data_IF_041091592189
#
_entry.id   IF_041091592189
#
_cell.length_a   1.000
_cell.length_b   1.000
_cell.length_c   1.000
_cell.angle_alpha   90.00
_cell.angle_beta   90.00
_cell.angle_gamma   90.00
#
_symmetry.space_group_name_H-M   'P 1'
#
loop_
_entity.id
_entity.type
_entity.pdbx_description
1 polymer ?
#
# COMPACT_ATOMS: atom_id res chain seq x y z
N UNK A 1 -7.47 -14.70 -7.34
CA UNK A 1 -7.26 -15.64 -6.42
C UNK A 1 -6.33 -14.94 -5.27
N UNK A 2 -6.50 -14.67 -4.46
CA UNK A 2 -5.41 -14.17 -3.56
C UNK A 2 -4.75 -15.57 -2.91
N UNK A 3 -2.95 -15.12 -2.81
CA UNK A 3 -2.80 -16.40 -2.64
C UNK A 3 -2.22 -16.50 -0.76
N UNK A 4 -2.75 -15.03 -0.28
CA UNK A 4 -2.72 -15.20 1.39
C UNK A 4 -3.74 -14.17 1.79
N UNK A 5 -4.32 -14.44 2.18
CA UNK A 5 -5.19 -13.74 3.45
C UNK A 5 -5.32 -12.97 3.99
N UNK A 6 -6.14 -11.57 4.75
CA UNK A 6 -5.86 -11.27 6.39
C UNK A 6 -5.99 -12.38 7.40
N UNK A 7 -5.29 -12.51 8.31
CA UNK A 7 -5.62 -13.41 9.48
C UNK A 7 -6.14 -12.89 10.62
N UNK A 8 -6.07 -13.97 11.42
CA UNK A 8 -7.76 -13.58 12.77
C UNK A 8 -6.85 -12.47 13.68
N UNK A 9 -5.50 -12.21 13.39
CA UNK A 9 -4.60 -10.97 13.96
C UNK A 9 -5.13 -9.34 13.49
N UNK A 10 -5.64 -9.68 11.99
CA UNK A 10 -6.08 -8.67 11.33
C UNK A 10 -7.08 -8.26 11.40
N UNK A 11 -7.90 -8.58 11.76
CA UNK A 11 -9.40 -8.29 12.37
C UNK A 11 -9.89 -7.00 12.73
N UNK A 12 -9.16 -6.23 13.59
CA UNK A 12 -8.98 -5.01 13.82
C UNK A 12 -9.28 -4.29 12.81
N UNK A 13 -8.50 -4.41 11.83
CA UNK A 13 -8.17 -3.74 10.91
C UNK A 13 -9.73 -3.85 9.71
N UNK A 14 -10.24 -4.81 9.72
CA UNK A 14 -11.78 -4.81 9.20
C UNK A 14 -12.83 -3.59 10.30
N UNK A 15 -12.51 -3.91 11.76
CA UNK A 15 -13.31 -3.81 12.11
C UNK A 15 -13.11 -1.77 12.51
N UNK A 16 -12.01 -1.52 12.14
CA UNK A 16 -11.56 0.10 12.13
C UNK A 16 -12.28 0.58 10.37
N UNK A 17 -12.53 -0.17 9.66
CA UNK A 17 -13.23 0.19 8.60
C UNK A 17 -14.69 0.87 8.74
N UNK A 18 -15.08 2.11 8.53
CA UNK A 18 -15.94 2.67 8.65
C UNK A 18 -16.34 2.44 7.07
N UNK A 19 -17.58 2.59 6.81
CA UNK A 19 -18.46 2.54 5.98
C UNK A 19 -17.49 2.98 4.53
N UNK A 20 -17.17 2.35 3.93
CA UNK A 20 -16.47 2.87 2.47
C UNK A 20 -16.88 3.61 1.68
N UNK A 21 -16.16 4.01 0.71
CA UNK A 21 -17.08 4.79 -0.45
C UNK A 21 -17.87 3.61 -1.43
N UNK A 22 -19.28 4.14 -1.20
CA UNK A 22 -20.61 3.20 -2.11
C UNK A 22 -19.14 2.26 -3.04
N UNK A 23 -18.00 2.31 -3.87
CA UNK A 23 -17.22 2.26 -4.92
C UNK A 23 -17.02 0.76 -4.19
N UNK A 24 -16.48 0.70 -3.10
CA UNK A 24 -15.37 -0.09 -2.86
C UNK A 24 -16.18 -1.07 -1.58
N UNK A 25 -16.48 -2.59 -2.42
CA UNK A 25 -17.49 -3.52 -1.48
C UNK A 25 -16.61 -3.60 0.08
N UNK A 26 -17.59 -3.87 1.07
CA UNK A 26 -17.39 -4.51 2.37
C UNK A 26 -15.93 -5.48 2.27
N UNK A 27 -15.07 -5.06 3.39
CA UNK A 27 -13.85 -5.78 3.24
C UNK A 27 -13.88 -6.45 4.37
N UNK A 28 -13.33 -8.11 4.69
CA UNK A 28 -13.21 -9.01 5.51
C UNK A 28 -12.31 -9.68 5.14
N UNK A 29 -11.62 -10.24 6.22
CA UNK A 29 -10.41 -11.52 6.61
C UNK A 29 -10.28 -12.13 5.43
N UNK A 30 -11.51 -12.50 4.43
CA UNK A 30 -11.61 -13.20 3.57
C UNK A 30 -11.38 -12.60 2.07
N UNK A 31 -11.54 -11.28 1.91
CA UNK A 31 -11.34 -11.08 0.94
C UNK A 31 -9.56 -9.50 0.46
N UNK A 32 -9.45 -9.65 2.59
CA UNK A 32 -8.35 -8.04 2.33
C UNK A 32 -7.15 -9.19 2.38
N UNK A 33 -6.26 -8.41 2.52
CA UNK A 33 -5.13 -8.18 2.29
C UNK A 33 -3.91 -7.29 2.60
N UNK A 34 -2.93 -7.68 3.40
CA UNK A 34 -2.50 -6.99 4.43
C UNK A 34 -1.05 -6.63 3.81
N UNK A 35 -0.78 -5.30 3.81
CA UNK A 35 0.45 -5.28 3.14
C UNK A 35 1.22 -5.07 4.30
N UNK A 36 1.12 -4.18 5.85
CA UNK A 36 2.23 -3.68 6.63
C UNK A 36 1.10 -3.12 7.71
N UNK A 37 1.35 -3.60 8.93
CA UNK A 37 0.94 -3.01 10.12
C UNK A 37 1.73 -3.66 11.39
N UNK A 38 1.36 -2.28 12.36
CA UNK A 38 1.66 -2.43 13.77
C UNK A 38 1.27 -2.60 15.18
N UNK A 39 0.86 -3.65 15.12
CA UNK A 39 0.00 -4.28 16.61
C UNK A 39 -0.86 -2.77 16.68
N UNK A 40 -1.76 -2.65 15.96
CA UNK A 40 -2.73 -2.10 15.65
C UNK A 40 -2.77 0.03 16.48
N UNK A 41 -1.43 0.24 15.54
CA UNK A 41 -1.15 1.76 15.59
C UNK A 41 -1.42 2.19 14.12
N UNK A 42 -0.75 1.45 12.90
CA UNK A 42 -1.02 1.15 11.73
C UNK A 42 -1.22 0.15 10.54
N UNK A 43 -2.28 -0.04 10.04
CA UNK A 43 -2.50 -0.58 8.79
C UNK A 43 -2.44 -0.06 7.10
N UNK A 44 -1.74 -1.30 6.45
CA UNK A 44 -2.33 -0.58 5.06
C UNK A 44 -2.73 -1.85 4.23
N UNK A 45 -3.97 -1.96 3.75
CA UNK A 45 -4.49 -3.23 3.53
C UNK A 45 -5.32 -2.71 2.12
N UNK A 46 -5.25 -4.02 1.46
CA UNK A 46 -5.87 -3.91 0.18
C UNK A 46 -6.99 -4.80 0.10
N UNK A 47 -8.15 -4.99 -0.70
CA UNK A 47 -9.07 -5.59 -1.52
C UNK A 47 -9.16 -5.65 -2.73
N UNK A 48 -9.55 -6.22 -3.47
CA UNK A 48 -10.19 -6.22 -5.42
C UNK A 48 -11.59 -5.91 -5.13
N UNK A 49 -11.84 -5.28 -6.55
CA UNK A 49 -13.36 -5.29 -6.69
C UNK A 49 -12.63 -6.07 -8.38
N UNK A 50 -13.71 -7.19 -8.87
CA UNK A 50 -14.06 -7.50 -10.03
C UNK A 50 -12.61 -8.07 -10.65
N UNK A 51 -11.55 -8.30 -9.76
CA UNK A 51 -10.24 -8.31 -10.40
C UNK A 51 -9.43 -7.56 -11.41
N UNK A 52 -10.55 -6.05 -11.15
CA UNK A 52 -9.97 -5.19 -12.50
C UNK A 52 -9.91 -3.68 -11.41
N UNK A 53 -10.18 -3.43 -10.16
CA UNK A 53 -10.66 -2.00 -9.44
C UNK A 53 -9.42 -3.05 -7.88
N UNK A 54 -8.75 -1.66 -7.43
CA UNK A 54 -8.77 -2.43 -6.11
C UNK A 54 -9.46 -1.09 -4.77
N UNK A 55 -9.35 -1.37 -3.89
CA UNK A 55 -9.35 -0.76 -2.59
C UNK A 55 -8.34 -0.38 -1.99
N UNK A 56 -7.63 0.63 -1.22
CA UNK A 56 -6.85 0.61 -0.81
C UNK A 56 -7.12 1.68 0.49
N UNK A 57 -6.68 0.81 1.92
CA UNK A 57 -6.80 1.82 3.13
C UNK A 57 -5.43 1.99 3.62
N UNK A 58 -4.96 2.96 4.11
CA UNK A 58 -4.26 3.48 5.43
C UNK A 58 -5.24 3.90 6.58
N UNK A 59 -4.68 2.82 7.18
CA UNK A 59 -5.29 3.29 9.18
C UNK A 59 -4.15 4.02 9.50
N UNK A 60 -3.90 4.71 10.35
CA UNK A 60 -3.07 5.68 11.16
C UNK A 60 -3.83 6.09 12.59
N UNK A 61 -3.22 5.62 13.68
CA UNK A 61 -3.87 6.48 15.33
C UNK A 61 -2.19 7.58 15.66
N UNK A 62 -2.74 8.61 15.76
CA UNK A 62 -1.80 9.69 16.70
C UNK A 62 -1.76 9.12 17.92
N UNK A 63 0.01 9.37 18.63
CA UNK A 63 0.44 9.52 19.55
C UNK A 63 -1.08 9.87 21.09
N UNK A 64 -2.09 10.54 20.52
CA UNK A 64 -3.49 10.45 21.48
C UNK A 64 -4.33 9.42 21.39
N UNK A 65 -3.82 8.40 20.83
CA UNK A 65 -4.54 7.57 19.70
C UNK A 65 -5.95 7.88 19.18
N UNK A 66 -6.03 9.25 18.72
CA UNK A 66 -6.87 9.56 17.23
C UNK A 66 -6.84 9.14 16.04
N UNK A 67 -7.83 8.58 15.41
CA UNK A 67 -7.69 7.73 14.35
C UNK A 67 -7.92 8.59 13.13
N UNK A 68 -6.80 8.62 11.97
CA UNK A 68 -7.11 8.61 10.69
C UNK A 68 -7.26 7.52 10.03
N UNK A 69 -7.82 7.54 8.93
CA UNK A 69 -8.08 6.66 7.82
C UNK A 69 -8.77 7.33 6.20
N UNK A 70 -7.77 7.03 5.41
CA UNK A 70 -8.02 7.19 3.98
C UNK A 70 -8.17 6.03 3.26
N UNK A 71 -9.32 6.17 2.64
CA UNK A 71 -9.25 5.39 1.60
C UNK A 71 -9.21 5.68 -0.20
N UNK A 72 -8.09 4.49 -0.81
CA UNK A 72 -8.05 4.64 -1.92
C UNK A 72 -9.56 3.78 -2.73
N UNK A 73 -9.54 4.12 -4.19
CA UNK A 73 -10.65 3.72 -5.07
C UNK A 73 -9.73 3.85 -6.62
N UNK A 74 -9.67 2.48 -7.34
CA UNK A 74 -9.31 2.99 -8.78
C UNK A 74 -8.89 1.95 -9.21
N UNK A 75 -8.69 1.85 -10.89
CA UNK A 75 -8.57 0.55 -11.89
C UNK A 75 -6.88 0.21 -11.36
N UNK A 76 -7.02 -1.25 -11.16
CA UNK A 76 -5.15 -1.71 -10.83
C UNK A 76 -4.63 -0.78 -12.00
N UNK A 77 -4.58 -0.87 -13.47
CA UNK A 77 -3.54 -0.11 -14.29
C UNK A 77 -4.09 1.33 -14.27
N UNK A 78 -4.77 1.92 -14.00
CA UNK A 78 -4.37 2.91 -13.68
C UNK A 78 -3.19 3.86 -12.67
N UNK A 79 -3.70 2.91 -11.79
CA UNK A 79 -2.80 3.20 -10.28
C UNK A 79 -0.98 2.44 -10.75
N UNK A 80 -1.17 1.44 -11.44
CA UNK A 80 0.42 1.25 -12.24
C UNK A 80 0.49 1.79 -13.10
N UNK A 81 0.12 3.11 -13.84
CA UNK A 81 0.42 4.16 -14.59
C UNK A 81 0.87 5.03 -13.95
N UNK A 82 0.49 4.92 -12.58
CA UNK A 82 0.68 6.77 -11.85
C UNK A 82 2.48 6.28 -11.11
N UNK A 83 3.06 7.83 -11.15
CA UNK A 83 3.90 7.87 -10.18
C UNK A 83 3.16 6.93 -8.50
N UNK A 84 4.39 6.68 -7.21
CA UNK A 84 3.85 6.30 -6.60
C UNK A 84 3.43 7.00 -5.56
N UNK A 85 1.67 6.45 -4.92
CA UNK A 85 0.67 7.42 -4.21
C UNK A 85 1.27 7.40 -3.10
N UNK A 86 1.16 8.71 -2.38
CA UNK A 86 1.26 9.01 -0.99
C UNK A 86 0.09 8.61 -0.07
N UNK A 87 0.22 8.18 0.74
CA UNK A 87 -1.10 7.33 1.52
C UNK A 87 -0.89 6.89 3.08
N UNK A 88 -1.90 7.28 3.93
CA UNK A 88 -1.84 7.77 4.96
C UNK A 88 -1.96 9.57 5.75
N UNK A 89 -1.61 9.61 6.61
CA UNK A 89 -1.93 10.92 7.57
C UNK A 89 -0.10 11.16 7.47
N UNK A 90 0.25 12.35 6.58
CA UNK A 90 1.32 12.83 6.31
C UNK A 90 2.03 13.43 7.83
N UNK A 91 1.18 13.48 8.99
CA UNK A 91 2.07 13.73 10.06
C UNK A 91 2.19 12.10 10.93
N UNK A 92 1.89 11.15 10.64
CA UNK A 92 1.69 9.84 11.53
C UNK A 92 1.60 8.47 10.99
N UNK A 93 2.77 8.73 9.92
CA UNK A 93 3.01 7.54 9.52
C UNK A 93 2.80 7.27 7.82
N UNK A 94 3.26 8.65 6.99
CA UNK A 94 3.40 8.61 5.43
C UNK A 94 3.70 7.51 4.62
N UNK A 95 3.15 6.80 3.69
CA UNK A 95 3.74 5.75 3.25
C UNK A 95 3.65 6.19 1.40
N UNK A 96 4.08 5.00 0.61
CA UNK A 96 4.43 5.36 -0.43
C UNK A 96 3.85 4.04 -0.88
N UNK A 97 2.37 4.55 -2.09
CA UNK A 97 1.69 3.26 -2.45
C UNK A 97 2.54 2.96 -4.10
N UNK A 98 2.67 1.64 -4.30
CA UNK A 98 2.95 1.41 -5.91
C UNK A 98 2.59 0.34 -6.37
N UNK A 99 1.65 0.11 -7.74
CA UNK A 99 1.42 -1.35 -8.20
C UNK A 99 2.17 -1.43 -9.31
N UNK A 100 1.98 -3.06 -9.47
CA UNK A 100 3.37 -3.59 -10.62
C UNK A 100 2.48 -4.69 -11.36
N UNK A 101 1.98 -4.17 -12.47
CA UNK A 101 1.34 -5.12 -13.04
C UNK A 101 2.98 -6.77 -13.82
N UNK A 102 2.36 -8.22 -13.91
CA UNK A 102 3.37 -8.46 -14.28
C UNK A 102 4.68 -8.71 -13.13
N UNK A 103 5.13 -8.63 -12.20
CA UNK A 103 6.00 -8.27 -11.67
C UNK A 103 6.02 -9.78 -10.46
N UNK A 104 6.35 -10.38 -10.26
CA UNK A 104 5.98 -11.44 -9.03
C UNK A 104 7.14 -11.49 -7.53
N UNK A 105 8.30 -10.28 -8.26
CA UNK A 105 9.51 -10.40 -7.38
C UNK A 105 9.04 -9.52 -6.46
N UNK A 106 10.05 -9.24 -5.16
CA UNK A 106 10.11 -8.52 -3.72
C UNK A 106 10.23 -6.88 -4.86
N UNK A 107 10.09 -6.02 -3.93
CA UNK A 107 10.32 -4.83 -4.54
C UNK A 107 11.22 -3.92 -3.47
N UNK A 108 11.95 -3.67 -3.74
CA UNK A 108 13.12 -2.69 -3.28
C UNK A 108 12.82 -1.28 -2.99
N UNK A 109 13.22 -0.08 -2.21
CA UNK A 109 13.37 0.88 -2.18
C UNK A 109 14.73 1.84 -2.70
N UNK A 110 15.00 2.40 -3.76
CA UNK A 110 16.11 2.93 -4.35
C UNK A 110 15.85 4.64 -3.99
N UNK A 111 17.14 5.27 -3.57
CA UNK A 111 17.92 6.65 -3.90
C UNK A 111 17.36 7.55 -2.91
N UNK A 112 16.76 6.98 -1.11
CA UNK A 112 17.16 7.59 -0.05
C UNK A 112 17.62 6.64 0.62
N UNK A 113 18.32 7.50 2.18
CA UNK A 113 19.02 6.86 3.09
C UNK A 113 18.04 5.56 3.99
N UNK A 114 18.56 4.45 3.95
CA UNK A 114 17.93 3.40 4.98
C UNK A 114 17.03 3.77 6.31
N UNK A 115 17.47 5.21 6.99
CA UNK A 115 16.65 5.92 8.12
C UNK A 115 15.98 6.63 7.55
N UNK A 116 15.75 6.89 6.41
CA UNK A 116 14.68 7.66 5.76
C UNK A 116 13.46 6.71 6.16
N UNK A 117 13.70 5.87 5.62
CA UNK A 117 12.50 4.41 4.93
C UNK A 117 12.23 3.27 5.87
N UNK A 118 11.75 2.40 6.05
CA UNK A 118 11.23 1.59 6.01
C UNK A 118 11.73 0.39 4.84
N UNK A 119 12.09 -0.39 4.90
CA UNK A 119 11.73 -1.27 3.79
C UNK A 119 10.59 -2.20 3.20
N UNK A 120 10.51 -1.91 1.92
CA UNK A 120 9.37 -1.83 1.18
C UNK A 120 8.70 -3.15 1.62
N UNK A 121 7.07 -3.65 1.89
CA UNK A 121 6.08 -4.67 2.33
C UNK A 121 5.47 -4.66 0.87
N UNK A 122 6.35 -5.77 0.32
CA UNK A 122 5.02 -6.33 -1.00
C UNK A 122 4.02 -7.64 -0.80
N UNK A 123 3.21 -7.69 -1.59
CA UNK A 123 2.16 -8.52 -1.96
C UNK A 123 2.03 -8.89 -3.42
N UNK A 124 1.85 -10.04 -3.86
CA UNK A 124 1.62 -10.36 -5.26
C UNK A 124 0.09 -10.76 -5.05
N UNK A 125 -0.56 -10.56 -6.12
CA UNK A 125 -1.91 -11.32 -6.54
C UNK A 125 -2.56 -11.86 -7.55
N UNK A 126 -2.71 -12.76 -8.22
CA UNK A 126 -3.03 -13.42 -9.24
C UNK A 126 -4.33 -12.84 -9.72
N UNK A 127 -4.54 -12.12 -11.14
CA UNK A 127 -5.74 -11.67 -11.05
C UNK A 127 -6.48 -12.57 -12.15
N UNK A 128 -5.98 -13.58 -12.80
CA UNK A 128 -6.70 -14.50 -13.54
C UNK A 128 -5.23 -15.11 -14.45
N UNK A 129 -5.48 -16.50 -15.56
CA UNK A 129 -4.74 -16.85 -16.39
C UNK A 129 -3.65 -15.87 -16.66
N UNK A 130 -2.15 -16.23 -16.78
CA UNK A 130 -1.22 -15.71 -16.38
C UNK A 130 -0.87 -13.88 -16.29
N UNK A 131 -2.06 -13.30 -15.10
CA UNK A 131 -2.29 -11.67 -15.11
C UNK A 131 -1.54 -12.03 -13.74
N UNK A 132 -0.67 -11.21 -13.20
CA UNK A 132 -0.67 -10.91 -11.56
C UNK A 132 -0.13 -9.48 -11.67
N UNK A 133 -0.47 -9.26 -10.44
CA UNK A 133 -0.11 -7.67 -9.41
C UNK A 133 0.52 -7.94 -8.70
N UNK A 134 1.93 -6.76 -8.21
CA UNK A 134 2.55 -6.71 -6.62
C UNK A 134 2.17 -5.02 -6.49
N UNK A 135 1.37 -5.37 -5.40
CA UNK A 135 1.15 -4.26 -4.86
C UNK A 135 2.25 -4.06 -3.93
N UNK A 136 3.05 -2.68 -3.49
CA UNK A 136 3.93 -2.35 -2.60
C UNK A 136 3.75 -1.48 -1.87
N UNK A 137 4.30 -1.39 -0.41
CA UNK A 137 4.04 -0.20 0.51
C UNK A 137 5.58 0.22 1.40
N UNK A 138 6.20 1.30 0.94
CA UNK A 138 7.51 1.78 1.69
C UNK A 138 7.03 3.08 2.77
N UNK A 139 7.49 3.45 4.21
CA UNK A 139 6.58 3.73 5.04
C UNK A 139 8.34 4.79 5.15
N UNK A 140 8.16 6.09 5.29
CA UNK A 140 9.14 7.39 5.87
C UNK A 140 8.64 7.65 7.51
N UNK A 141 10.55 7.52 7.90
CA UNK A 141 10.37 7.89 9.70
C UNK A 141 10.15 9.28 9.87
N UNK A 142 10.35 10.18 8.69
CA UNK A 142 10.13 11.68 8.65
C UNK A 142 8.72 12.00 9.28
N UNK A 143 8.84 12.66 10.49
CA UNK A 143 8.12 13.83 10.56
C UNK A 143 7.83 14.66 9.53
N UNK A 144 6.71 14.81 9.01
CA UNK A 144 6.36 16.58 7.98
C UNK A 144 7.52 17.65 8.31
N UNK A 145 8.45 17.66 7.87
CA UNK A 145 9.67 18.99 7.57
C UNK A 145 9.56 19.82 6.38
N UNK A 146 8.69 19.31 5.52
CA UNK A 146 8.07 19.95 3.95
C UNK A 146 9.66 19.82 3.37
N UNK A 147 10.89 19.13 3.46
CA UNK A 147 12.24 18.44 3.13
C UNK A 147 10.86 17.81 1.39
N UNK A 148 11.72 18.26 0.78
CA UNK A 148 11.59 17.29 -0.89
C UNK A 148 12.18 15.92 -0.74
N UNK A 149 11.44 14.97 -0.77
CA UNK A 149 12.02 13.71 -0.92
C UNK A 149 13.02 13.59 -2.33
N UNK A 150 14.44 12.69 -2.27
CA UNK A 150 15.15 12.18 -3.03
C UNK A 150 14.53 12.12 -4.64
N UNK A 151 15.12 13.04 -5.44
CA UNK A 151 14.98 13.01 -6.68
C UNK A 151 14.82 11.71 -7.13
N UNK A 152 16.11 11.29 -7.00
CA UNK A 152 16.18 9.59 -7.47
C UNK A 152 15.47 8.28 -6.46
N UNK A 153 14.10 8.81 -5.97
CA UNK A 153 13.10 7.93 -4.86
C UNK A 153 12.58 7.37 -6.11
N UNK A 154 12.88 6.08 -6.16
CA UNK A 154 11.96 4.97 -6.41
C UNK A 154 11.81 3.68 -5.93
N UNK A 155 10.57 2.94 -5.90
CA UNK A 155 9.95 1.63 -5.74
C UNK A 155 10.64 0.34 -6.81
N UNK A 156 11.60 -0.02 -6.38
CA UNK A 156 12.23 -1.03 -7.95
C UNK A 156 11.74 -2.86 -7.85
N UNK A 157 11.54 -3.08 -8.66
CA UNK A 157 11.37 -4.60 -8.82
C UNK A 157 12.73 -5.29 -7.82
N UNK A 158 13.15 -6.46 -7.44
CA UNK A 158 14.26 -6.90 -7.26
C UNK A 158 14.87 -7.84 -8.26
N UNK A 159 14.39 -8.25 -9.38
CA UNK A 159 14.34 -8.51 -11.22
C UNK A 159 13.21 -8.19 -11.53
N UNK A 160 14.07 -8.09 -12.83
CA UNK A 160 13.07 -8.09 -13.75
C UNK A 160 12.16 -6.70 -14.09
N UNK A 161 12.02 -5.86 -14.40
CA UNK A 161 11.07 -4.56 -14.53
C UNK A 161 11.35 -3.08 -14.54
N UNK A 162 10.57 -2.25 -14.54
CA UNK A 162 10.72 -0.61 -13.95
C UNK A 162 10.70 -0.17 -13.25
N UNK A 163 11.67 0.83 -12.59
CA UNK A 163 11.66 1.43 -11.39
C UNK A 163 9.93 2.11 -11.57
N UNK A 164 9.64 2.43 -10.38
CA UNK A 164 8.08 3.61 -10.26
C UNK A 164 9.21 4.44 -9.59
N UNK A 165 9.29 5.93 -10.14
CA UNK A 165 10.38 7.11 -9.47
C UNK A 165 9.22 7.93 -8.96
N UNK A 166 8.94 8.08 -7.61
CA UNK A 166 8.34 9.12 -7.03
C UNK A 166 7.95 10.64 -7.64
N UNK A 167 8.66 10.87 -8.67
CA UNK A 167 8.16 12.15 -9.67
C UNK A 167 8.61 11.67 -11.08
N UNK A 168 7.69 11.87 -11.55
CA UNK A 168 7.60 11.53 -13.59
C UNK A 168 9.17 12.56 -14.40
#
# INVERSE_FOLDING_TARGET
MLREHAGPADQWIVDELDDPPERCPRADLSNMLVLDSDGRDRAYALWLVDDVDVCVVAITRDERGSRGQTVLYGPIDELADRAPILIGLVQHSPAMLAVFPGIDSGIVLKGDEPRTFHPASSRTVVLGPGRVVTFAVSRFAVPYQGAPLGLDLALCPVRDGECRPMYP
#
